data_IF_604122602692
#
_entry.id   IF_604122602692
#
_cell.length_a   1.000
_cell.length_b   1.000
_cell.length_c   1.000
_cell.angle_alpha   90.00
_cell.angle_beta   90.00
_cell.angle_gamma   90.00
#
_symmetry.space_group_name_H-M   'P 1'
#
loop_
_entity.id
_entity.type
_entity.pdbx_description
1 polymer ?
#
# COMPACT_ATOMS: atom_id res chain seq x y z
N UNK A 1 -5.18 8.09 -9.09
CA UNK A 1 -4.79 8.76 -9.80
C UNK A 1 -4.43 7.59 -10.82
N UNK A 2 -4.45 7.57 -11.97
CA UNK A 2 -3.60 6.67 -13.25
C UNK A 2 -2.45 6.67 -13.54
N UNK A 3 -1.58 5.87 -13.26
CA UNK A 3 -0.18 5.43 -13.64
C UNK A 3 -0.22 4.98 -15.23
N UNK A 4 -0.11 5.98 -16.03
CA UNK A 4 0.20 6.00 -17.87
C UNK A 4 1.75 5.45 -18.09
N UNK A 5 2.37 5.26 -17.68
CA UNK A 5 3.79 4.80 -17.76
C UNK A 5 4.09 3.25 -17.57
N UNK A 6 3.00 1.93 -16.75
CA UNK A 6 3.05 0.84 -16.49
C UNK A 6 3.83 0.74 -15.27
N UNK A 7 4.17 -0.57 -15.51
CA UNK A 7 4.92 -1.16 -13.98
C UNK A 7 6.29 -1.41 -13.92
N UNK A 8 7.05 -1.65 -12.82
CA UNK A 8 8.39 -1.58 -12.61
C UNK A 8 8.56 -3.33 -13.30
N UNK A 9 8.07 -4.11 -13.10
CA UNK A 9 8.10 -5.26 -13.79
C UNK A 9 8.00 -5.46 -15.51
N UNK A 10 7.24 -4.77 -15.89
CA UNK A 10 7.16 -4.61 -17.36
C UNK A 10 8.50 -3.84 -17.73
N UNK A 11 8.98 -3.14 -17.06
CA UNK A 11 10.08 -2.35 -17.18
C UNK A 11 11.15 -3.67 -16.96
N UNK A 12 11.18 -3.83 -16.18
CA UNK A 12 12.42 -4.86 -15.93
C UNK A 12 12.55 -6.23 -16.97
N UNK A 13 11.26 -6.52 -16.93
CA UNK A 13 11.13 -7.70 -18.56
C UNK A 13 11.73 -7.14 -19.43
N UNK A 14 11.13 -5.53 -20.09
CA UNK A 14 12.15 -5.07 -21.62
C UNK A 14 13.65 -4.99 -21.79
N UNK A 15 13.80 -4.87 -19.78
CA UNK A 15 15.23 -4.85 -19.91
C UNK A 15 16.28 -6.30 -20.36
N UNK A 16 15.41 -7.48 -19.25
CA UNK A 16 15.56 -8.67 -20.13
C UNK A 16 16.09 -8.82 -21.71
N UNK A 17 14.61 -8.88 -22.48
CA UNK A 17 14.56 -9.00 -23.45
C UNK A 17 15.69 -7.94 -24.69
N UNK A 18 15.88 -6.64 -23.98
CA UNK A 18 17.02 -6.40 -24.89
C UNK A 18 18.46 -6.06 -23.95
N UNK A 19 18.71 -7.27 -23.23
CA UNK A 19 19.90 -8.30 -22.71
C UNK A 19 20.66 -6.48 -22.35
N UNK A 20 19.89 -5.76 -21.77
CA UNK A 20 20.02 -4.72 -21.09
C UNK A 20 20.19 -4.37 -19.57
N UNK A 21 21.04 -3.92 -18.81
CA UNK A 21 20.83 -3.54 -17.28
C UNK A 21 20.24 -2.42 -17.28
N UNK A 22 19.47 -1.82 -15.79
CA UNK A 22 19.01 -0.42 -15.61
C UNK A 22 20.42 0.20 -15.03
N UNK A 23 20.40 1.39 -15.16
CA UNK A 23 22.08 2.53 -15.34
C UNK A 23 21.22 2.66 -13.66
N UNK A 24 23.05 2.58 -13.15
CA UNK A 24 22.69 2.73 -11.14
C UNK A 24 22.05 4.10 -10.82
N UNK A 25 22.02 4.97 -12.19
CA UNK A 25 21.49 6.26 -11.72
C UNK A 25 19.83 5.78 -12.21
N UNK A 26 19.29 5.28 -12.54
CA UNK A 26 17.81 4.93 -13.20
C UNK A 26 17.65 3.99 -11.76
N UNK A 27 18.44 2.97 -11.04
CA UNK A 27 17.86 2.39 -10.52
C UNK A 27 18.11 3.40 -8.76
N UNK A 28 18.90 4.27 -8.70
CA UNK A 28 18.37 4.98 -7.56
C UNK A 28 17.70 5.81 -7.59
N UNK A 29 17.15 6.66 -8.75
CA UNK A 29 16.05 7.32 -9.26
C UNK A 29 14.78 6.70 -8.44
N UNK A 30 14.81 5.20 -8.82
CA UNK A 30 13.11 4.85 -8.39
C UNK A 30 13.48 4.23 -7.03
N UNK A 31 14.43 3.77 -6.58
CA UNK A 31 14.90 3.45 -4.79
C UNK A 31 14.56 4.62 -4.10
N UNK A 32 14.72 5.61 -4.53
CA UNK A 32 14.85 7.05 -3.29
C UNK A 32 13.58 7.02 -3.50
N UNK A 33 12.48 7.26 -4.26
CA UNK A 33 11.47 7.11 -4.32
C UNK A 33 10.22 6.29 -3.54
N UNK A 34 10.97 4.90 -3.47
CA UNK A 34 10.35 3.84 -2.83
C UNK A 34 10.70 4.07 -1.18
N UNK A 35 12.11 4.17 -0.81
CA UNK A 35 11.98 5.21 0.47
C UNK A 35 11.71 5.82 0.99
N UNK A 36 10.93 7.14 0.47
CA UNK A 36 10.28 8.29 0.89
C UNK A 36 8.90 7.16 1.14
N UNK A 37 8.46 6.67 0.22
CA UNK A 37 7.11 6.10 -0.05
C UNK A 37 6.93 5.45 1.41
N UNK A 38 7.71 4.40 1.22
CA UNK A 38 7.60 3.78 2.58
C UNK A 38 7.94 4.10 3.94
N UNK A 39 8.88 4.81 4.38
CA UNK A 39 8.97 5.74 5.36
C UNK A 39 7.37 6.16 5.99
N UNK A 40 6.99 6.94 4.50
CA UNK A 40 5.83 7.53 4.84
C UNK A 40 4.57 6.35 5.22
N UNK A 41 4.80 5.95 4.43
CA UNK A 41 3.46 4.45 5.01
C UNK A 41 3.52 3.68 6.47
N UNK A 42 4.98 3.67 6.83
CA UNK A 42 5.20 3.11 7.98
C UNK A 42 4.97 4.63 9.24
N UNK A 43 5.16 5.63 9.12
CA UNK A 43 5.25 7.00 10.12
C UNK A 43 3.50 6.62 10.09
N UNK A 44 2.74 6.32 9.27
CA UNK A 44 1.09 6.15 9.20
C UNK A 44 0.56 5.33 10.22
N UNK A 45 1.31 4.66 10.84
CA UNK A 45 1.29 2.90 11.18
C UNK A 45 0.63 2.08 10.37
N UNK A 46 0.91 2.16 8.67
CA UNK A 46 0.56 1.41 7.72
C UNK A 46 1.38 0.23 7.56
N UNK A 47 1.66 -0.87 7.48
CA UNK A 47 1.98 -1.50 6.57
C UNK A 47 2.28 -2.53 5.46
N UNK A 48 2.26 -2.00 4.03
CA UNK A 48 2.20 -2.59 3.27
C UNK A 48 2.02 -4.09 2.59
N UNK A 49 2.99 -4.99 3.36
CA UNK A 49 2.64 -6.35 3.08
C UNK A 49 2.81 -6.57 1.65
N UNK A 50 2.86 -5.97 0.47
CA UNK A 50 3.47 -6.63 -0.92
C UNK A 50 3.69 -5.67 -1.46
N UNK A 51 4.52 -5.24 -1.52
CA UNK A 51 5.94 -4.38 -2.49
C UNK A 51 6.62 -5.56 -2.81
N UNK A 52 6.16 -4.99 -4.23
CA UNK A 52 7.23 -5.96 -5.28
C UNK A 52 6.85 -5.19 -6.50
N UNK A 53 7.84 -5.53 -7.94
CA UNK A 53 7.83 -4.49 -8.75
C UNK A 53 6.05 -4.65 -9.27
N UNK A 54 5.71 -5.41 -9.40
CA UNK A 54 4.16 -5.20 -9.57
C UNK A 54 3.39 -4.06 -9.37
N UNK A 55 3.45 -3.80 -8.50
CA UNK A 55 3.24 -2.47 -7.56
C UNK A 55 3.91 -1.35 -7.36
N UNK A 56 5.12 -1.04 -8.08
CA UNK A 56 5.38 -0.13 -8.06
C UNK A 56 5.08 0.72 -9.77
N UNK A 57 4.49 1.35 -10.05
CA UNK A 57 3.94 2.43 -11.14
C UNK A 57 4.88 3.14 -11.45
N UNK A 58 4.98 3.80 -12.90
CA UNK A 58 5.37 4.43 -13.22
C UNK A 58 3.77 5.69 -13.62
N UNK A 59 4.36 6.74 -12.94
CA UNK A 59 3.76 8.11 -13.10
C UNK A 59 4.53 8.92 -14.16
N UNK A 60 4.25 9.71 -14.84
CA UNK A 60 4.31 11.07 -15.97
C UNK A 60 6.40 11.00 -15.54
N UNK A 61 6.95 10.86 -16.09
CA UNK A 61 8.44 11.26 -16.63
C UNK A 61 9.23 10.55 -15.14
N UNK A 62 10.00 9.67 -15.39
CA UNK A 62 10.75 9.57 -13.99
C UNK A 62 10.37 9.21 -12.35
N UNK A 63 8.80 9.84 -12.14
CA UNK A 63 8.49 9.49 -10.79
C UNK A 63 7.77 7.90 -11.06
N UNK A 64 7.73 7.66 -9.60
CA UNK A 64 7.30 6.33 -9.43
C UNK A 64 6.20 6.47 -8.12
N UNK A 65 5.41 5.74 -7.84
CA UNK A 65 4.47 5.60 -6.97
C UNK A 65 4.50 3.72 -6.63
N UNK A 66 4.39 4.26 -5.30
CA UNK A 66 4.53 2.65 -4.80
C UNK A 66 2.61 2.63 -4.31
N UNK A 67 1.72 1.22 -5.71
CA UNK A 67 0.46 0.89 -5.25
C UNK A 67 0.27 -0.37 -4.61
N UNK A 68 -1.42 -0.47 -4.94
CA UNK A 68 -1.79 -2.04 -4.96
C UNK A 68 -1.66 -2.25 -3.22
N UNK A 69 -2.56 -1.65 -2.10
CA UNK A 69 -2.57 -1.72 -0.92
C UNK A 69 -3.68 -2.66 -0.37
N UNK A 70 -4.16 -3.54 -1.21
CA UNK A 70 -4.64 -4.40 -1.27
C UNK A 70 -4.96 -5.06 0.11
N UNK A 71 -3.71 -5.68 0.06
CA UNK A 71 -2.91 -6.34 1.67
C UNK A 71 -2.43 -5.39 2.70
N UNK A 72 -2.39 -4.24 2.29
CA UNK A 72 -1.96 -3.13 3.31
C UNK A 72 -2.91 -3.10 4.81
N UNK A 73 -2.58 -2.78 6.24
CA UNK A 73 -3.77 -2.43 6.88
C UNK A 73 -2.78 -1.29 7.81
N UNK A 74 -3.64 -0.50 8.32
CA UNK A 74 -3.64 0.52 9.33
C UNK A 74 -3.62 -0.23 11.16
N UNK A 75 -2.57 0.38 11.80
CA UNK A 75 -2.68 -0.70 12.91
C UNK A 75 -2.74 0.16 14.21
N UNK A 76 -3.74 0.05 15.09
CA UNK A 76 -3.52 1.34 16.18
C UNK A 76 -2.32 1.16 17.09
N UNK A 77 -1.60 0.20 17.04
CA UNK A 77 -0.37 0.20 17.72
C UNK A 77 0.49 0.71 16.91
N UNK A 78 1.68 1.40 17.56
CA UNK A 78 3.07 1.58 16.86
C UNK A 78 3.70 0.54 16.44
N UNK A 79 3.84 0.61 14.43
CA UNK A 79 4.59 -0.34 13.69
C UNK A 79 5.76 0.03 13.27
N UNK A 80 6.23 1.10 13.85
CA UNK A 80 7.81 1.37 13.99
C UNK A 80 8.72 0.37 14.90
N UNK A 81 10.03 0.54 14.89
CA UNK A 81 11.45 0.26 15.52
C UNK A 81 10.85 -1.84 15.31
N UNK A 82 11.04 -2.17 16.38
CA UNK A 82 11.24 -3.84 16.51
C UNK A 82 9.75 -4.30 16.46
N UNK A 83 8.38 -3.89 16.79
CA UNK A 83 7.14 -4.00 16.73
C UNK A 83 7.03 -5.02 16.27
N UNK A 84 6.20 -6.32 16.50
CA UNK A 84 5.72 -7.39 15.80
C UNK A 84 3.81 -7.12 16.03
N UNK A 85 3.46 -6.49 15.06
CA UNK A 85 2.22 -6.03 15.37
C UNK A 85 0.85 -6.82 14.29
N UNK A 86 1.46 -8.22 13.12
CA UNK A 86 1.01 -8.52 12.24
C UNK A 86 1.72 -10.19 12.37
N UNK A 87 0.57 -11.02 12.13
CA UNK A 87 0.69 -12.11 12.13
C UNK A 87 0.20 -13.07 10.97
N UNK A 88 -0.81 -12.61 10.14
CA UNK A 88 -0.63 -13.15 8.80
C UNK A 88 0.16 -13.27 7.68
N UNK A 89 0.09 -14.13 7.11
CA UNK A 89 0.85 -14.40 5.75
C UNK A 89 0.39 -14.38 4.74
N UNK A 90 0.50 -13.01 4.72
CA UNK A 90 -0.19 -12.19 3.04
C UNK A 90 1.39 -11.79 2.30
N UNK A 91 1.16 -11.80 1.56
CA UNK A 91 1.59 -11.10 0.17
C UNK A 91 2.34 -12.31 -0.77
N UNK A 92 3.22 -11.64 -1.61
CA UNK A 92 4.04 -12.41 -2.79
C UNK A 92 4.91 -12.96 -2.00
N UNK A 93 5.29 -14.94 -2.31
CA UNK A 93 5.82 -15.50 -1.82
C UNK A 93 7.26 -15.57 -1.70
N UNK A 94 7.79 -14.93 -2.96
CA UNK A 94 9.49 -14.60 -3.42
C UNK A 94 9.87 -13.32 -2.73
N UNK A 95 8.56 -12.14 -2.38
CA UNK A 95 8.92 -11.22 -1.50
C UNK A 95 8.51 -10.87 -0.09
N UNK A 96 8.29 -12.20 0.37
CA UNK A 96 7.80 -12.11 1.66
C UNK A 96 9.40 -12.11 2.97
N UNK A 97 9.12 -11.97 4.05
CA UNK A 97 10.25 -11.14 4.42
C UNK A 97 10.97 -13.32 5.58
N UNK A 98 11.66 -13.94 6.16
CA UNK A 98 11.64 -15.33 6.92
C UNK A 98 11.22 -14.94 8.04
N UNK A 99 10.05 -13.84 8.88
CA UNK A 99 9.55 -13.64 10.09
C UNK A 99 8.30 -13.79 9.15
N UNK A 100 8.00 -13.50 8.30
CA UNK A 100 6.31 -13.52 7.67
C UNK A 100 6.02 -14.87 7.37
N UNK A 101 7.17 -15.63 6.61
CA UNK A 101 7.11 -17.21 6.34
C UNK A 101 6.80 -17.81 8.13
N UNK A 102 7.26 -17.83 9.04
CA UNK A 102 7.44 -18.37 10.71
C UNK A 102 5.61 -17.91 10.81
N UNK A 103 5.27 -17.38 10.35
CA UNK A 103 3.85 -16.90 10.84
C UNK A 103 2.65 -17.09 10.51
N UNK A 104 2.72 -17.80 9.04
CA UNK A 104 1.69 -18.69 8.51
C UNK A 104 1.82 -20.33 8.68
N UNK A 105 2.77 -20.75 8.98
CA UNK A 105 3.10 -22.13 9.55
C UNK A 105 2.16 -22.44 11.03
N UNK A 106 2.08 -21.55 11.72
CA UNK A 106 0.93 -21.71 12.23
C UNK A 106 -0.46 -21.45 12.71
N UNK A 107 -0.97 -22.88 12.25
CA UNK A 107 -2.94 -23.08 11.82
C UNK A 107 -3.19 -22.15 12.97
N UNK A 108 -4.23 -20.74 12.47
CA UNK A 108 -5.07 -20.21 12.94
C UNK A 108 -5.58 -19.80 14.09
N UNK A 109 -4.63 -18.96 14.49
CA UNK A 109 -4.67 -17.85 15.64
C UNK A 109 -4.96 -16.44 15.14
N UNK A 110 -5.57 -16.17 15.97
CA UNK A 110 -6.53 -14.39 16.09
C UNK A 110 -5.09 -13.46 16.18
N UNK A 111 -5.77 -12.97 15.26
CA UNK A 111 -4.17 -11.86 14.74
C UNK A 111 -4.15 -10.93 16.52
N UNK A 112 -4.65 -11.57 17.79
CA UNK A 112 -4.92 -10.46 18.92
C UNK A 112 -4.71 -11.06 20.27
N UNK A 113 -3.86 -12.06 20.15
CA UNK A 113 -2.34 -12.67 21.44
C UNK A 113 -1.49 -11.87 21.23
N UNK A 114 -1.01 -11.61 22.45
CA UNK A 114 0.70 -11.36 22.66
C UNK A 114 0.87 -12.04 22.38
N UNK A 115 2.32 -12.51 22.15
CA UNK A 115 2.57 -14.14 21.66
C UNK A 115 3.74 -13.81 20.28
N UNK A 116 5.08 -14.00 21.00
CA UNK A 116 6.33 -13.94 19.94
C UNK A 116 6.34 -13.48 18.52
N UNK A 117 5.34 -14.43 17.63
CA UNK A 117 5.14 -14.92 16.55
C UNK A 117 4.74 -13.63 15.01
N UNK A 118 5.21 -12.39 15.70
CA UNK A 118 4.63 -11.37 14.76
C UNK A 118 5.68 -10.42 13.94
N UNK A 119 5.41 -10.09 13.20
CA UNK A 119 6.39 -8.85 12.34
C UNK A 119 5.77 -7.50 12.16
N UNK A 120 6.57 -6.85 11.47
CA UNK A 120 6.54 -5.14 11.87
C UNK A 120 6.76 -4.17 10.29
N UNK A 121 7.23 -3.39 10.66
CA UNK A 121 7.66 -2.40 9.56
C UNK A 121 9.04 -3.17 8.56
N UNK A 122 10.25 -3.48 9.44
CA UNK A 122 11.28 -4.06 8.88
C UNK A 122 10.76 -5.64 7.59
N UNK A 123 9.50 -6.28 7.75
CA UNK A 123 9.23 -7.20 6.84
C UNK A 123 8.78 -6.43 5.39
N UNK A 124 8.76 -5.08 5.50
CA UNK A 124 8.41 -4.40 4.35
C UNK A 124 9.66 -3.94 3.63
N UNK A 125 10.68 -3.53 4.50
CA UNK A 125 12.03 -3.20 4.64
C UNK A 125 12.65 -4.34 3.30
N UNK A 126 12.33 -5.53 4.07
CA UNK A 126 13.08 -7.10 3.18
C UNK A 126 12.48 -7.07 2.24
N UNK A 127 11.31 -6.83 1.66
CA UNK A 127 10.56 -6.93 0.27
C UNK A 127 10.96 -5.79 -0.56
N UNK A 128 11.37 -4.47 -0.25
CA UNK A 128 11.98 -4.12 -1.24
C UNK A 128 13.17 -4.40 -1.47
N UNK A 129 13.53 -4.35 -0.46
CA UNK A 129 15.14 -5.17 -0.79
C UNK A 129 15.20 -6.07 -1.62
N UNK A 130 13.91 -6.87 -1.81
CA UNK A 130 13.95 -8.21 -2.81
C UNK A 130 13.98 -6.85 -4.51
N UNK A 131 12.98 -5.76 -4.19
CA UNK A 131 12.49 -5.16 -5.40
C UNK A 131 14.29 -4.31 -5.65
N UNK A 132 14.89 -4.06 -4.83
CA UNK A 132 16.32 -3.44 -5.11
C UNK A 132 16.84 -4.60 -5.77
N UNK A 133 17.08 -5.44 -5.47
CA UNK A 133 17.25 -6.74 -5.71
C UNK A 133 17.41 -7.04 -7.62
N UNK A 134 16.13 -6.91 -7.18
CA UNK A 134 15.25 -7.44 -8.98
C UNK A 134 15.66 -6.34 -9.91
N UNK A 135 15.73 -4.97 -9.37
CA UNK A 135 16.47 -4.17 -10.25
C UNK A 135 17.77 -4.04 -10.72
N UNK A 136 18.72 -4.98 -10.03
CA UNK A 136 20.13 -4.60 -10.10
C UNK A 136 20.34 -6.36 -11.04
N UNK A 137 19.70 -7.29 -10.31
CA UNK A 137 19.85 -8.37 -10.69
C UNK A 137 19.20 -9.09 -12.35
N UNK A 138 18.13 -8.34 -12.25
CA UNK A 138 16.74 -8.78 -13.75
C UNK A 138 16.41 -10.14 -13.04
N UNK A 139 16.23 -10.60 -12.21
CA UNK A 139 16.11 -11.76 -11.09
C UNK A 139 15.89 -11.18 -9.85
N UNK A 140 14.44 -12.46 -9.36
CA UNK A 140 14.35 -12.28 -7.53
C UNK A 140 15.95 -13.40 -7.03
N UNK A 141 16.15 -13.19 -5.92
CA UNK A 141 17.55 -13.33 -5.33
C UNK A 141 16.80 -14.96 -4.61
N UNK A 142 15.77 -15.04 -4.42
CA UNK A 142 15.56 -16.74 -4.00
C UNK A 142 14.28 -17.33 -4.87
N UNK A 143 14.95 -17.67 -6.29
CA UNK A 143 13.56 -18.44 -7.46
C UNK A 143 13.16 -19.91 -6.67
N UNK A 144 12.41 -20.24 -6.93
CA UNK A 144 11.87 -21.54 -7.01
C UNK A 144 10.52 -21.74 -7.70
N UNK A 145 10.62 -23.62 -7.27
CA UNK A 145 9.42 -24.27 -8.61
C UNK A 145 8.25 -24.08 -8.04
N UNK A 146 8.21 -24.00 -6.64
CA UNK A 146 7.03 -23.94 -5.74
C UNK A 146 7.38 -23.08 -4.10
N UNK A 147 6.01 -22.82 -3.70
CA UNK A 147 5.90 -22.24 -2.51
C UNK A 147 7.16 -22.58 -1.02
N UNK A 148 7.00 -23.47 -1.08
CA UNK A 148 7.91 -24.84 -0.15
C UNK A 148 9.36 -24.79 -0.34
N UNK A 149 9.68 -24.35 -1.49
CA UNK A 149 11.27 -24.48 -2.12
C UNK A 149 11.61 -23.23 -2.04
N UNK A 150 10.99 -21.82 -1.87
CA UNK A 150 10.81 -20.12 -2.12
C UNK A 150 11.33 -20.10 -0.50
N UNK A 151 10.32 -20.97 0.38
CA UNK A 151 9.91 -20.65 2.16
C UNK A 151 11.47 -20.80 2.35
N UNK A 152 11.99 -22.50 1.86
CA UNK A 152 13.12 -23.41 2.22
C UNK A 152 14.62 -22.41 1.52
N UNK A 153 14.84 -21.89 0.81
CA UNK A 153 15.74 -20.89 0.29
C UNK A 153 16.15 -19.49 1.01
N UNK A 154 14.72 -18.81 1.39
CA UNK A 154 14.49 -17.34 1.89
C UNK A 154 15.01 -17.89 3.46
N UNK A 155 14.81 -19.17 4.28
CA UNK A 155 15.17 -19.61 6.02
C UNK A 155 16.75 -19.56 5.27
N UNK A 156 17.36 -20.44 4.36
CA UNK A 156 18.87 -20.65 4.46
C UNK A 156 19.50 -19.57 3.90
N UNK A 157 18.87 -18.22 3.62
CA UNK A 157 19.74 -17.10 3.26
C UNK A 157 20.68 -16.87 2.68
N UNK A 158 20.87 -17.76 1.31
CA UNK A 158 21.63 -18.06 0.66
C UNK A 158 20.98 -17.31 -1.07
N UNK A 159 21.76 -16.57 -1.48
CA UNK A 159 21.31 -15.84 -2.74
C UNK A 159 22.50 -15.44 -3.26
N UNK A 160 22.95 -15.30 -4.96
CA UNK A 160 23.66 -14.25 -5.32
C UNK A 160 24.26 -13.64 -4.89
N UNK A 161 25.22 -13.03 -4.95
CA UNK A 161 25.65 -11.67 -4.75
C UNK A 161 25.34 -10.45 -5.52
N UNK A 162 24.48 -9.30 -5.25
CA UNK A 162 24.09 -8.49 -6.07
C UNK A 162 24.92 -7.82 -7.00
N UNK A 163 24.97 -7.92 -8.74
CA UNK A 163 26.32 -8.21 -10.05
C UNK A 163 26.90 -6.89 -9.52
N UNK A 164 28.23 -6.95 -9.83
CA UNK A 164 29.30 -6.40 -9.89
C UNK A 164 29.50 -5.24 -10.48
N UNK A 165 28.50 -4.79 -11.82
CA UNK A 165 28.56 -3.64 -12.21
C UNK A 165 27.91 -2.43 -11.44
N UNK A 166 27.40 -3.05 -10.18
CA UNK A 166 26.71 -1.68 -9.02
C UNK A 166 27.83 -1.50 -8.32
N UNK A 167 28.00 -0.35 -7.83
CA UNK A 167 28.55 0.49 -6.43
C UNK A 167 28.74 -0.55 -5.61
N UNK A 168 30.28 -0.86 -4.67
CA UNK A 168 30.17 -1.20 -3.05
C UNK A 168 28.62 -0.82 -2.32
N UNK A 169 28.68 0.67 -2.35
CA UNK A 169 27.52 1.20 -1.70
C UNK A 169 26.21 0.94 -1.70
N UNK A 170 25.54 0.78 -3.38
CA UNK A 170 24.26 0.00 -3.29
C UNK A 170 24.18 -1.70 -3.38
N UNK A 171 25.16 -2.06 -3.66
CA UNK A 171 25.24 -3.21 -2.93
C UNK A 171 25.48 -3.67 -1.74
N UNK A 172 25.83 -3.11 -0.91
CA UNK A 172 25.68 -2.95 0.67
C UNK A 172 24.43 -2.79 0.89
N UNK A 173 23.97 -1.49 0.60
CA UNK A 173 22.41 -0.95 1.35
C UNK A 173 21.27 -2.38 0.77
N UNK A 174 21.69 -3.37 -0.39
CA UNK A 174 20.81 -4.12 -0.96
C UNK A 174 20.43 -5.49 0.62
N UNK A 175 22.24 -5.79 0.08
CA UNK A 175 22.45 -6.49 1.27
C UNK A 175 22.12 -6.51 2.85
N UNK A 176 22.30 -5.51 3.29
CA UNK A 176 21.48 -5.00 4.71
C UNK A 176 19.83 -4.87 4.46
N UNK A 177 19.71 -4.46 3.78
CA UNK A 177 17.79 -4.72 3.47
C UNK A 177 17.35 -6.34 3.67
N UNK A 178 18.23 -7.56 2.77
CA UNK A 178 17.95 -8.89 2.93
C UNK A 178 18.82 -9.58 4.23
N UNK A 179 19.34 -8.44 5.08
CA UNK A 179 19.45 -9.83 6.66
C UNK A 179 17.71 -10.45 6.90
N UNK A 180 18.43 -11.86 7.51
CA UNK A 180 17.22 -13.10 7.81
C UNK A 180 16.10 -12.29 8.67
N UNK A 181 17.72 -11.87 10.30
CA UNK A 181 17.13 -11.53 11.21
C UNK A 181 16.52 -9.73 11.20
N UNK A 182 15.35 -8.97 11.35
CA UNK A 182 14.91 -7.99 11.29
C UNK A 182 15.46 -7.01 12.24
N UNK A 183 16.03 -7.23 12.80
CA UNK A 183 16.61 -5.68 13.59
C UNK A 183 17.75 -5.92 13.14
N UNK A 184 18.56 -6.53 12.26
CA UNK A 184 19.60 -6.33 11.51
C UNK A 184 19.27 -5.14 10.06
N UNK A 185 17.79 -5.47 10.20
CA UNK A 185 17.72 -4.48 8.83
C UNK A 185 17.68 -3.28 9.27
N UNK A 186 18.02 -2.28 8.22
CA UNK A 186 17.87 -0.62 8.52
C UNK A 186 16.27 -0.61 8.59
N UNK A 187 15.55 0.81 8.99
CA UNK A 187 14.27 0.99 8.55
C UNK A 187 14.60 1.75 7.58
N UNK A 188 12.79 2.38 7.28
CA UNK A 188 13.08 3.27 5.57
C UNK A 188 13.60 4.67 5.92
N UNK A 189 13.31 5.22 7.32
CA UNK A 189 13.99 6.54 7.81
C UNK A 189 15.61 6.42 7.52
N UNK A 190 15.78 4.91 8.31
CA UNK A 190 17.40 4.91 8.86
C UNK A 190 18.87 4.99 7.29
N UNK A 191 17.52 3.98 6.05
CA UNK A 191 17.94 4.11 5.24
C UNK A 191 18.30 5.34 4.00
N UNK A 192 17.29 6.13 4.33
CA UNK A 192 17.01 7.83 3.95
C UNK A 192 18.32 8.49 4.41
N UNK A 193 18.43 8.10 5.57
CA UNK A 193 20.18 9.11 6.20
C UNK A 193 21.13 8.56 5.70
N UNK A 194 21.57 7.43 4.82
CA UNK A 194 22.64 6.80 4.65
C UNK A 194 23.23 7.71 3.74
N UNK A 195 25.06 8.21 4.00
CA UNK A 195 25.20 8.91 2.70
C UNK A 195 25.47 8.72 1.47
N UNK A 196 24.98 7.38 0.80
CA UNK A 196 24.97 7.08 -0.39
C UNK A 196 23.68 7.83 -0.84
N UNK A 197 22.31 6.93 0.37
CA UNK A 197 20.95 7.70 -0.44
C UNK A 197 20.82 8.56 -0.53
N UNK A 198 21.62 9.89 0.37
CA UNK A 198 21.69 10.84 0.50
C UNK A 198 22.20 12.11 -0.88
N UNK A 199 22.87 11.03 -1.62
CA UNK A 199 23.51 11.60 -2.58
C UNK A 199 22.63 11.28 -3.74
N UNK A 200 21.93 10.36 -3.61
CA UNK A 200 20.42 9.84 -4.54
C UNK A 200 19.94 10.71 -4.21
N UNK A 201 19.48 11.07 -3.27
CA UNK A 201 18.43 12.39 -3.09
C UNK A 201 18.57 13.11 -4.06
N UNK A 202 20.19 13.97 -3.80
CA UNK A 202 19.87 15.09 -4.60
C UNK A 202 20.57 14.97 -5.62
N UNK A 203 20.70 14.08 -6.48
CA UNK A 203 20.29 13.86 -7.59
C UNK A 203 18.88 13.86 -8.04
N UNK A 204 18.05 13.37 -7.33
CA UNK A 204 16.78 12.98 -7.70
C UNK A 204 16.04 14.27 -7.57
N UNK A 205 16.16 15.55 -6.52
CA UNK A 205 16.33 16.66 -6.61
C UNK A 205 16.67 17.19 -7.57
N UNK A 206 17.83 17.45 -8.08
CA UNK A 206 18.31 18.21 -9.57
C UNK A 206 17.93 17.76 -10.97
N UNK A 207 17.23 16.33 -10.79
CA UNK A 207 17.12 15.71 -12.14
C UNK A 207 15.09 15.98 -11.96
N UNK A 208 14.52 16.52 -11.07
CA UNK A 208 13.07 17.32 -10.61
C UNK A 208 13.37 18.16 -11.30
N UNK A 209 14.26 19.05 -10.50
CA UNK A 209 14.49 20.67 -10.83
C UNK A 209 14.45 21.03 -12.00
N UNK A 210 15.17 20.10 -13.13
CA UNK A 210 15.05 20.77 -14.53
C UNK A 210 14.17 20.06 -15.25
N UNK A 211 13.28 19.25 -14.98
CA UNK A 211 12.34 18.30 -15.53
C UNK A 211 11.22 19.42 -16.45
N UNK A 212 10.91 19.71 -17.79
CA UNK A 212 9.76 20.32 -18.05
C UNK A 212 8.41 19.80 -17.76
N UNK A 213 8.54 18.08 -17.75
CA UNK A 213 7.46 17.61 -17.43
C UNK A 213 6.69 16.72 -15.77
N UNK A 214 7.22 18.02 -15.19
CA UNK A 214 6.36 18.09 -13.71
C UNK A 214 5.95 19.09 -13.59
N UNK A 215 4.82 19.23 -13.49
CA UNK A 215 4.21 20.27 -12.64
C UNK A 215 4.85 21.41 -11.50
N UNK A 216 4.05 22.30 -11.25
CA UNK A 216 4.61 23.19 -10.38
C UNK A 216 3.95 22.40 -8.65
N UNK A 217 3.06 22.03 -8.89
CA UNK A 217 2.48 21.48 -7.36
C UNK A 217 3.01 20.41 -7.56
N UNK A 218 3.36 19.19 -8.24
CA UNK A 218 3.96 17.94 -7.91
C UNK A 218 5.48 18.05 -7.46
N UNK A 219 5.86 19.51 -8.08
CA UNK A 219 7.62 19.83 -7.58
C UNK A 219 7.34 20.33 -6.30
N UNK A 220 6.55 20.94 -5.64
CA UNK A 220 6.03 21.68 -4.33
C UNK A 220 5.45 20.15 -3.32
N UNK A 221 5.31 19.41 -3.98
CA UNK A 221 5.01 17.87 -2.92
C UNK A 221 6.37 17.22 -2.70
N UNK A 222 7.08 16.98 -3.83
CA UNK A 222 8.73 16.38 -4.27
C UNK A 222 9.73 17.11 -2.93
N UNK A 223 9.67 18.23 -3.04
CA UNK A 223 10.43 19.37 -2.03
C UNK A 223 10.01 19.20 -0.65
N UNK A 224 8.64 19.13 -0.39
CA UNK A 224 8.06 18.77 1.08
C UNK A 224 8.34 17.10 1.51
N UNK A 225 8.40 16.01 -0.03
CA UNK A 225 8.65 14.68 0.89
C UNK A 225 10.15 15.27 1.51
N UNK A 226 11.08 15.78 0.28
CA UNK A 226 12.76 15.32 0.33
C UNK A 226 12.81 16.16 1.58
N UNK A 227 12.52 17.26 2.26
CA UNK A 227 12.57 17.91 2.84
C UNK A 227 12.19 16.64 4.64
N UNK A 228 10.79 16.25 4.71
CA UNK A 228 11.17 15.33 5.69
C UNK A 228 11.80 14.11 5.75
N UNK A 229 12.25 13.64 4.50
CA UNK A 229 13.12 12.30 4.16
C UNK A 229 14.54 12.56 5.00
N UNK A 230 14.85 14.08 4.77
CA UNK A 230 16.16 14.79 5.75
C UNK A 230 15.87 15.25 6.74
N UNK A 231 14.47 15.13 7.40
CA UNK A 231 14.48 15.30 8.62
C UNK A 231 15.06 14.50 9.87
N UNK A 232 15.92 14.91 10.98
CA UNK A 232 16.61 13.90 11.65
C UNK A 232 15.23 13.22 12.35
N UNK A 233 15.25 11.85 12.92
CA UNK A 233 14.35 10.99 13.58
C UNK A 233 14.42 11.27 14.82
N UNK A 234 13.59 12.36 15.10
CA UNK A 234 13.16 12.72 16.34
C UNK A 234 11.96 11.97 16.72
N UNK A 235 12.03 10.97 17.88
CA UNK A 235 10.82 10.37 18.97
C UNK A 235 9.97 11.62 19.11
N UNK A 236 8.82 11.35 18.97
CA UNK A 236 7.34 12.41 19.71
C UNK A 236 6.80 13.51 18.52
N UNK A 237 6.57 12.88 17.31
CA UNK A 237 5.08 13.67 17.25
C UNK A 237 4.35 12.85 16.19
N UNK A 238 2.82 12.34 16.19
CA UNK A 238 2.26 12.03 14.91
C UNK A 238 2.00 13.60 14.17
N UNK A 239 2.90 13.36 12.98
CA UNK A 239 2.21 14.40 12.15
C UNK A 239 0.84 14.21 11.88
N UNK A 240 0.21 15.79 12.08
CA UNK A 240 -1.30 16.25 11.88
C UNK A 240 -1.48 15.88 10.47
N UNK A 241 -2.37 15.64 9.66
CA UNK A 241 -3.28 15.92 8.46
C UNK A 241 -3.03 16.96 8.11
N UNK A 242 -2.01 16.81 6.69
CA UNK A 242 -1.86 18.41 5.71
C UNK A 242 -3.46 18.50 5.61
N UNK A 243 -3.89 19.96 6.12
CA UNK A 243 -5.13 20.63 5.69
C UNK A 243 -4.69 21.18 4.48
N UNK A 244 -5.47 20.81 4.05
CA UNK A 244 -5.89 21.37 2.50
C UNK A 244 -7.27 22.46 3.02
N UNK A 245 -6.64 23.64 2.61
CA UNK A 245 -7.82 24.94 3.23
C UNK A 245 -9.17 24.90 2.82
N UNK A 246 -10.12 24.66 3.82
CA UNK A 246 -11.25 25.62 3.46
C UNK A 246 -12.11 25.98 4.86
N UNK A 247 -12.50 27.07 5.06
CA UNK A 247 -12.41 28.37 6.03
C UNK A 247 -13.80 27.52 6.46
N UNK A 248 -13.63 28.59 8.30
CA UNK A 248 -14.62 28.73 8.93
C UNK A 248 -15.70 27.22 9.86
N UNK A 249 -15.49 26.67 10.91
CA UNK A 249 -16.34 27.20 12.18
C UNK A 249 -15.53 26.86 13.55
N UNK A 250 -15.21 27.92 13.95
CA UNK A 250 -15.31 27.43 15.45
C UNK A 250 -16.50 26.89 16.16
N UNK A 251 -16.27 25.62 16.97
CA UNK A 251 -16.62 25.57 18.35
C UNK A 251 -16.52 24.03 18.53
N UNK A 252 -15.67 24.45 20.11
CA UNK A 252 -15.82 23.67 21.18
C UNK A 252 -15.43 22.13 20.90
N UNK A 253 -14.58 21.36 21.73
CA UNK A 253 -14.23 20.58 22.55
C UNK A 253 -14.88 19.89 23.65
N UNK A 254 -15.91 18.68 23.28
CA UNK A 254 -16.21 17.68 24.24
C UNK A 254 -17.42 16.94 23.88
N UNK A 255 -16.70 15.75 23.02
CA UNK A 255 -17.91 14.36 23.59
C UNK A 255 -16.75 13.22 22.58
N UNK A 256 -16.45 12.59 24.16
CA UNK A 256 -16.28 10.71 23.73
C UNK A 256 -17.94 10.48 22.47
N UNK A 257 -17.46 9.96 21.67
CA UNK A 257 -18.57 9.51 20.90
C UNK A 257 -18.12 8.26 19.78
N UNK A 258 -18.53 7.24 20.33
CA UNK A 258 -19.93 6.66 20.35
C UNK A 258 -20.32 5.50 19.23
N UNK A 259 -20.63 4.40 18.95
CA UNK A 259 -20.13 3.27 18.18
C UNK A 259 -21.15 3.78 16.62
N UNK A 260 -20.49 3.98 15.73
CA UNK A 260 -21.06 4.44 14.64
C UNK A 260 -22.82 3.87 14.36
N UNK A 261 -23.50 4.95 14.07
CA UNK A 261 -25.10 4.62 14.23
C UNK A 261 -25.06 4.02 12.70
N UNK A 262 -25.49 2.23 12.52
CA UNK A 262 -25.64 1.53 11.30
C UNK A 262 -27.15 2.81 11.07
N UNK A 263 -27.08 3.58 9.07
CA UNK A 263 -28.39 3.99 8.82
C UNK A 263 -29.12 3.50 8.27
N UNK A 264 -28.83 2.03 7.64
CA UNK A 264 -29.34 1.40 6.80
C UNK A 264 -28.35 0.00 6.75
N UNK A 265 -28.99 -1.35 6.83
CA UNK A 265 -28.41 -2.39 6.52
C UNK A 265 -28.93 -3.55 6.26
N UNK A 266 -28.75 -4.52 5.27
CA UNK A 266 -29.44 -5.32 4.37
C UNK A 266 -28.61 -6.84 3.95
N UNK A 267 -29.24 -7.51 3.46
CA UNK A 267 -28.61 -8.70 2.48
C UNK A 267 -29.11 -8.03 0.89
N UNK A 268 -27.51 -7.98 0.06
CA UNK A 268 -27.82 -7.33 -1.47
C UNK A 268 -27.10 -8.76 -2.66
N UNK A 269 -27.52 -8.75 -3.13
CA UNK A 269 -25.79 -9.43 -4.26
C UNK A 269 -25.71 -8.44 -5.60
N UNK A 270 -24.09 -8.43 -4.95
CA UNK A 270 -23.70 -7.95 -5.80
C UNK A 270 -22.63 -8.65 -7.10
N UNK A 271 -22.56 -7.77 -8.33
CA UNK A 271 -22.31 -8.17 -9.24
C UNK A 271 -20.94 -7.87 -9.71
N UNK A 272 -20.34 -8.73 -9.55
CA UNK A 272 -18.70 -8.72 -10.46
C UNK A 272 -18.77 -9.77 -11.39
N UNK A 273 -18.13 -8.93 -13.01
CA UNK A 273 -17.94 -9.76 -14.29
C UNK A 273 -19.25 -10.81 -14.18
N UNK A 274 -20.10 -10.31 -14.13
CA UNK A 274 -21.57 -10.88 -14.69
C UNK A 274 -22.04 -12.09 -13.67
N UNK A 275 -21.09 -12.30 -12.12
CA UNK A 275 -21.54 -13.78 -11.48
C UNK A 275 -22.00 -12.50 -10.34
N UNK A 276 -23.24 -13.28 -10.08
CA UNK A 276 -24.54 -12.59 -8.59
C UNK A 276 -23.47 -13.32 -7.29
N UNK A 277 -23.11 -12.25 -6.50
CA UNK A 277 -22.88 -13.25 -5.15
C UNK A 277 -23.33 -12.67 -3.86
N UNK A 278 -23.94 -13.31 -3.36
CA UNK A 278 -24.67 -12.49 -1.99
C UNK A 278 -23.70 -11.87 -0.89
N UNK A 279 -23.50 -10.91 -0.79
CA UNK A 279 -23.06 -9.99 0.54
C UNK A 279 -24.14 -9.07 1.44
N UNK A 280 -23.42 -9.03 2.55
CA UNK A 280 -24.23 -8.18 3.86
C UNK A 280 -23.63 -6.55 3.06
N UNK A 281 -24.56 -5.52 3.11
CA UNK A 281 -24.22 -4.25 2.84
C UNK A 281 -24.80 -3.46 4.24
N UNK A 282 -24.01 -2.52 4.75
CA UNK A 282 -24.20 -1.51 5.90
C UNK A 282 -24.06 -0.15 5.49
N UNK A 283 -24.87 0.38 5.71
CA UNK A 283 -24.52 2.39 5.76
C UNK A 283 -23.90 2.82 7.19
N UNK A 284 -22.94 3.54 7.42
CA UNK A 284 -22.47 4.13 8.59
C UNK A 284 -21.43 4.55 7.91
N UNK A 285 -21.30 6.13 8.61
CA UNK A 285 -20.30 7.18 8.95
C UNK A 285 -20.15 8.12 7.67
N UNK A 286 -21.03 7.38 6.46
CA UNK A 286 -20.96 8.19 5.27
C UNK A 286 -19.89 7.33 4.40
N UNK A 287 -19.95 6.01 4.82
CA UNK A 287 -19.19 4.57 3.88
C UNK A 287 -20.35 3.65 3.80
N UNK A 288 -20.37 2.91 2.44
CA UNK A 288 -21.34 1.84 2.03
C UNK A 288 -19.54 0.71 2.45
N UNK A 289 -20.55 -0.03 3.46
CA UNK A 289 -19.73 -1.09 3.78
C UNK A 289 -19.96 -2.73 3.64
N UNK A 290 -18.86 -3.39 2.92
CA UNK A 290 -19.78 -4.65 2.15
C UNK A 290 -18.89 -5.46 2.93
N UNK A 291 -19.58 -6.78 3.39
CA UNK A 291 -18.99 -8.14 3.85
C UNK A 291 -19.65 -9.39 2.99
N UNK A 292 -19.28 -10.56 3.66
CA UNK A 292 -19.87 -11.99 2.81
C UNK A 292 -21.07 -12.42 3.39
N UNK A 293 -20.85 -11.69 4.78
CA UNK A 293 -22.04 -12.30 5.52
C UNK A 293 -21.79 -11.06 7.14
N UNK A 294 -23.49 -11.16 7.38
CA UNK A 294 -23.61 -10.11 8.79
C UNK A 294 -22.84 -10.81 9.87
N UNK A 295 -22.37 -11.96 10.13
CA UNK A 295 -21.85 -12.21 11.12
C UNK A 295 -19.96 -11.86 11.05
N UNK A 296 -19.35 -11.63 9.74
CA UNK A 296 -18.00 -11.21 9.70
C UNK A 296 -18.45 -9.95 9.62
N UNK A 297 -17.34 -9.77 10.60
CA UNK A 297 -16.37 -7.99 10.61
C UNK A 297 -15.19 -7.12 9.61
N UNK A 298 -15.45 -8.20 8.93
CA UNK A 298 -14.27 -7.67 7.55
C UNK A 298 -15.19 -6.99 6.79
N UNK A 299 -15.55 -5.99 6.43
CA UNK A 299 -16.21 -4.83 5.62
C UNK A 299 -14.97 -4.26 4.92
N UNK A 300 -15.30 -4.21 3.37
CA UNK A 300 -14.80 -3.37 2.54
C UNK A 300 -15.68 -2.01 2.18
N UNK A 301 -14.88 -1.14 3.11
CA UNK A 301 -15.69 0.41 3.06
C UNK A 301 -15.74 0.97 1.01
N UNK A 302 -16.33 1.33 0.97
CA UNK A 302 -16.78 1.98 -0.36
C UNK A 302 -16.74 3.71 0.32
N UNK A 303 -16.32 4.62 0.02
CA UNK A 303 -16.66 6.02 0.52
C UNK A 303 -17.58 6.57 -0.17
N UNK A 304 -18.72 7.39 0.17
CA UNK A 304 -19.68 7.65 -0.47
C UNK A 304 -19.32 8.82 -1.07
N UNK A 305 -17.91 9.66 -1.01
CA UNK A 305 -17.90 10.59 -1.47
C UNK A 305 -16.83 10.44 -3.10
N UNK A 306 -16.20 8.77 -3.19
CA UNK A 306 -16.68 7.96 -4.43
C UNK A 306 -17.22 7.55 -5.14
N UNK A 307 -18.89 8.20 -4.87
CA UNK A 307 -20.19 7.60 -5.39
C UNK A 307 -20.31 9.16 -6.11
N UNK A 308 -20.37 9.28 -7.24
CA UNK A 308 -20.97 10.38 -7.94
C UNK A 308 -22.35 10.27 -8.30
N UNK A 309 -22.97 9.22 -8.40
CA UNK A 309 -24.59 9.45 -7.94
C UNK A 309 -25.16 7.76 -8.44
N UNK A 310 -26.26 7.51 -7.63
CA UNK A 310 -27.07 6.09 -7.48
C UNK A 310 -27.92 6.26 -8.33
N UNK A 311 -28.36 4.98 -8.87
CA UNK A 311 -30.17 4.82 -10.22
C UNK A 311 -30.66 3.19 -9.53
N UNK A 312 -31.86 3.47 -9.19
CA UNK A 312 -32.57 2.28 -9.63
C UNK A 312 -32.75 1.82 -11.13
N UNK A 313 -32.78 0.57 -11.15
CA UNK A 313 -33.25 -0.20 -12.30
C UNK A 313 -34.02 -1.44 -12.23
N UNK A 314 -34.35 -2.41 -13.33
CA UNK A 314 -35.34 -2.88 -13.20
C UNK A 314 -34.94 -4.28 -12.25
N UNK A 315 -35.90 -5.15 -11.60
CA UNK A 315 -35.69 -6.41 -10.75
C UNK A 315 -34.89 -5.87 -9.63
N UNK A 316 -35.16 -5.02 -9.20
CA UNK A 316 -34.32 -4.84 -7.84
C UNK A 316 -33.04 -4.15 -7.92
N UNK A 317 -32.49 -4.07 -9.09
CA UNK A 317 -31.25 -3.77 -8.95
C UNK A 317 -30.94 -2.53 -9.11
N UNK A 318 -30.13 -1.72 -8.24
CA UNK A 318 -29.50 -0.60 -8.38
C UNK A 318 -27.95 -0.54 -8.67
N UNK A 319 -27.81 0.56 -9.22
CA UNK A 319 -26.09 0.82 -9.62
C UNK A 319 -25.77 2.39 -9.45
N UNK A 320 -24.42 1.86 -8.39
CA UNK A 320 -23.55 2.92 -8.18
C UNK A 320 -22.96 3.24 -8.57
N UNK A 321 -22.76 4.27 -9.33
CA UNK A 321 -21.40 5.12 -10.45
C UNK A 321 -20.63 5.87 -9.93
N UNK A 322 -19.47 5.41 -10.04
CA UNK A 322 -18.18 5.44 -9.22
C UNK A 322 -17.76 7.04 -10.14
N UNK A 323 -17.02 8.24 -8.91
CA UNK A 323 -16.29 8.87 -9.54
C UNK A 323 -15.00 8.87 -11.01
N UNK A 324 -14.74 7.57 -10.54
CA UNK A 324 -13.62 6.64 -11.21
C UNK A 324 -13.59 6.83 -12.68
N UNK A 325 -15.22 6.71 -12.88
CA UNK A 325 -16.29 5.89 -13.76
C UNK A 325 -16.32 5.03 -14.09
N UNK A 326 -15.98 3.87 -13.01
CA UNK A 326 -16.17 2.42 -12.54
C UNK A 326 -17.60 2.49 -12.04
N UNK A 327 -18.71 1.01 -12.64
CA UNK A 327 -19.77 0.90 -12.04
C UNK A 327 -19.98 -0.58 -11.06
N UNK A 328 -21.16 -0.16 -9.66
CA UNK A 328 -21.27 -1.15 -9.10
C UNK A 328 -22.33 -1.85 -9.21
N UNK A 329 -22.50 -2.63 -9.25
CA UNK A 329 -24.54 -3.13 -9.56
C UNK A 329 -25.14 -4.32 -8.65
N UNK A 330 -25.71 -3.93 -7.66
CA UNK A 330 -25.95 -4.57 -6.55
C UNK A 330 -27.61 -4.59 -6.61
N UNK A 331 -28.00 -5.67 -6.07
CA UNK A 331 -29.67 -6.28 -5.88
C UNK A 331 -30.16 -6.02 -4.53
N UNK A 332 -31.57 -5.57 -4.53
CA UNK A 332 -32.02 -5.42 -3.33
C UNK A 332 -32.65 -6.88 -3.10
N UNK A 333 -33.38 -7.69 -2.36
CA UNK A 333 -34.59 -8.38 -2.01
C UNK A 333 -36.08 -8.58 -3.01
N UNK A 334 -35.75 -7.11 -3.28
CA UNK A 334 -36.93 -6.43 -4.38
C UNK A 334 -37.50 -5.17 -4.75
N UNK A 335 -38.34 -4.51 -5.66
CA UNK A 335 -38.33 -3.06 -6.00
C UNK A 335 -38.55 -2.37 -4.53
N UNK A 336 -38.83 -2.26 -4.08
CA UNK A 336 -39.08 -1.53 -3.00
C UNK A 336 -37.78 -1.39 -1.99
N UNK A 337 -37.39 -2.97 -1.39
CA UNK A 337 -35.94 -2.57 -1.17
C UNK A 337 -34.66 -1.96 -1.63
N UNK A 338 -35.11 -2.12 -3.22
CA UNK A 338 -33.87 -0.82 -3.32
C UNK A 338 -34.27 0.26 -3.63
N UNK A 339 -35.54 0.73 -3.73
CA UNK A 339 -36.08 2.03 -3.53
C UNK A 339 -35.13 2.72 -2.03
N UNK A 340 -34.96 2.18 -1.33
CA UNK A 340 -35.33 2.06 -0.50
C UNK A 340 -33.55 2.26 -0.04
N UNK A 341 -32.55 1.33 -0.28
CA UNK A 341 -31.36 1.66 -0.71
C UNK A 341 -30.68 3.29 -1.42
N UNK A 342 -31.51 3.38 -2.68
CA UNK A 342 -31.12 4.29 -3.34
C UNK A 342 -31.22 5.68 -2.49
N UNK A 343 -32.69 5.67 -1.61
CA UNK A 343 -32.66 7.00 -0.69
C UNK A 343 -32.09 7.16 0.20
N UNK A 344 -31.61 5.78 0.95
CA UNK A 344 -30.86 5.60 2.36
C UNK A 344 -29.25 6.22 1.59
N UNK A 345 -29.04 6.03 0.51
CA UNK A 345 -27.42 6.58 -0.11
C UNK A 345 -27.78 7.92 -0.48
N UNK A 346 -28.77 8.50 -1.24
CA UNK A 346 -28.59 9.78 -1.56
C UNK A 346 -28.86 10.42 -0.47
N UNK A 347 -29.44 10.53 0.40
CA UNK A 347 -29.61 11.13 2.14
C UNK A 347 -28.06 11.25 2.54
N UNK A 348 -27.30 10.24 2.41
CA UNK A 348 -25.82 9.67 3.36
C UNK A 348 -24.95 11.02 2.38
N UNK A 349 -25.28 10.43 0.95
CA UNK A 349 -24.16 11.66 0.08
C UNK A 349 -24.68 13.15 0.12
N UNK A 350 -26.21 13.52 0.94
CA UNK A 350 -26.49 15.09 0.81
C UNK A 350 -27.33 15.46 -0.31
N UNK A 351 -27.64 14.41 -1.26
CA UNK A 351 -28.02 15.05 -2.40
C UNK A 351 -29.67 14.51 -2.54
N UNK A 352 -30.39 14.23 -1.60
CA UNK A 352 -31.65 13.86 -1.69
C UNK A 352 -32.58 15.01 -0.78
#
# INVERSE_FOLDING_TARGET
EHASGGDLRQRLRACVNERRRLSEGDVGMIFVQLCMALEYVHRSQILHRDIKAENVFFAATSLVKLGDFGFARHFSEPVLGNRRVAKSSLGTPTHMAPEVWRCGASRGGAESSEGGDGYGSKADVWSLGIVLYEMMALEVPFPGSNVREIGQRIRDGKFAPPPAAYSEDLRAICLRMLQPIPEHRPSAAELLQTPHVQRLIDAFERAVAHSDRVDSDTMALIRSNIADARAPCGDTSPCAPATHSDRSATEKSNAAAAAAAITHEGEVLKSSRGVWKQRYLRLANRALEVSASREQRNFNALSLNDVKRVAAGDGGVFTLYLRDGSLHRLQARNSEACAQWVQSIERAMGTA
#
